data_IF_371694066417
#
_entry.id   IF_371694066417
#
_cell.length_a   1.000
_cell.length_b   1.000
_cell.length_c   1.000
_cell.angle_alpha   90.00
_cell.angle_beta   90.00
_cell.angle_gamma   90.00
#
_symmetry.space_group_name_H-M   'P 1'
#
loop_
_entity.id
_entity.type
_entity.pdbx_description
1 polymer ?
#
# COMPACT_ATOMS: atom_id res chain seq x y z
N UNK A 1 -3.26 -20.84 -5.65
CA UNK A 1 -2.22 -20.36 -4.55
C UNK A 1 -1.02 -20.43 -5.19
N UNK A 2 -0.14 -19.31 -5.28
CA UNK A 2 0.98 -19.16 -6.39
C UNK A 2 2.18 -19.19 -5.08
N UNK A 3 3.34 -19.44 -5.43
CA UNK A 3 4.23 -18.86 -4.62
C UNK A 3 5.51 -18.20 -5.55
N UNK A 4 5.42 -17.02 -5.13
CA UNK A 4 6.55 -15.84 -5.67
C UNK A 4 7.81 -15.38 -5.04
N UNK A 5 8.80 -16.05 -5.85
CA UNK A 5 10.25 -15.22 -5.14
C UNK A 5 10.20 -14.43 -4.91
N UNK A 6 11.05 -13.42 -4.14
CA UNK A 6 11.95 -12.27 -3.88
C UNK A 6 12.36 -11.46 -5.43
N UNK A 7 12.79 -12.34 -6.05
CA UNK A 7 12.91 -11.19 -7.47
C UNK A 7 12.16 -11.29 -8.42
N UNK A 8 10.75 -11.49 -8.34
CA UNK A 8 9.79 -11.63 -8.91
C UNK A 8 8.93 -12.37 -9.81
N UNK A 9 9.85 -13.72 -9.77
CA UNK A 9 9.18 -14.52 -10.45
C UNK A 9 8.20 -15.52 -9.92
N UNK A 10 7.40 -16.55 -10.62
CA UNK A 10 6.31 -16.69 -10.04
C UNK A 10 7.04 -18.48 -10.02
N UNK A 11 7.06 -18.86 -8.94
CA UNK A 11 7.87 -20.64 -8.99
C UNK A 11 6.72 -21.31 -9.59
N UNK A 12 5.79 -21.05 -8.69
CA UNK A 12 4.33 -22.47 -9.15
C UNK A 12 3.10 -21.55 -8.48
N UNK A 13 2.07 -22.09 -9.51
CA UNK A 13 0.78 -22.18 -9.29
C UNK A 13 -0.24 -22.95 -9.09
N UNK A 14 -0.83 -23.22 -8.01
CA UNK A 14 -1.12 -24.49 -7.72
C UNK A 14 -2.74 -23.97 -7.61
N UNK A 15 -3.22 -25.43 -7.97
CA UNK A 15 -4.60 -25.51 -7.97
C UNK A 15 -5.65 -26.08 -9.25
N UNK A 16 -6.56 -26.10 -9.70
CA UNK A 16 -7.56 -25.22 -9.12
C UNK A 16 -7.70 -25.84 -7.62
N UNK A 17 -8.77 -24.95 -6.78
CA UNK A 17 -9.05 -25.36 -5.31
C UNK A 17 -10.45 -25.30 -5.23
N UNK A 18 -10.96 -25.94 -4.54
CA UNK A 18 -12.65 -25.84 -4.98
C UNK A 18 -12.87 -24.60 -4.25
N UNK A 19 -14.01 -23.71 -4.21
CA UNK A 19 -13.80 -22.52 -3.89
C UNK A 19 -14.98 -22.76 -2.13
N UNK A 20 -15.08 -23.83 -1.71
CA UNK A 20 -16.00 -23.86 -0.79
C UNK A 20 -14.19 -24.10 0.38
N UNK A 21 -13.24 -24.35 0.03
CA UNK A 21 -11.77 -24.48 0.66
C UNK A 21 -11.60 -23.09 0.58
N UNK A 22 -11.35 -22.80 2.26
CA UNK A 22 -10.09 -21.73 2.79
C UNK A 22 -8.40 -22.12 1.92
N UNK A 23 -7.92 -20.85 2.50
CA UNK A 23 -6.62 -20.47 1.84
C UNK A 23 -5.60 -21.84 2.96
N UNK A 24 -5.90 -21.52 4.36
CA UNK A 24 -5.28 -21.99 6.00
C UNK A 24 -5.51 -23.38 5.12
N UNK A 25 -6.48 -24.01 4.54
CA UNK A 25 -6.55 -25.49 4.68
C UNK A 25 -5.98 -25.77 3.28
N UNK A 26 -6.56 -24.90 2.29
CA UNK A 26 -5.30 -25.24 1.10
C UNK A 26 -4.13 -25.56 1.52
N UNK A 27 -3.25 -24.89 1.97
CA UNK A 27 -1.45 -24.26 2.75
C UNK A 27 -1.49 -25.97 3.07
N UNK A 28 -2.09 -25.58 4.47
CA UNK A 28 -2.13 -27.01 5.23
C UNK A 28 -2.12 -28.49 4.13
N UNK A 29 -2.86 -28.80 3.56
CA UNK A 29 -3.24 -29.71 2.53
C UNK A 29 -1.42 -29.88 1.16
N UNK A 30 -1.01 -28.86 0.94
CA UNK A 30 0.05 -28.53 0.33
C UNK A 30 1.20 -28.94 1.05
N UNK A 31 1.32 -28.47 2.20
CA UNK A 31 2.61 -28.60 3.20
C UNK A 31 2.39 -29.96 3.52
N UNK A 32 1.51 -30.47 4.30
CA UNK A 32 1.42 -32.20 4.38
C UNK A 32 1.39 -33.16 3.86
N UNK A 33 1.12 -32.74 2.24
CA UNK A 33 1.39 -33.56 1.03
C UNK A 33 2.63 -33.86 0.70
N UNK A 34 3.78 -32.80 0.92
CA UNK A 34 4.73 -32.56 0.48
C UNK A 34 4.95 -32.50 -1.44
N UNK A 35 4.62 -31.19 -1.58
CA UNK A 35 4.61 -30.50 -2.85
C UNK A 35 5.93 -29.95 -3.03
N UNK A 36 6.31 -30.79 -3.93
CA UNK A 36 7.55 -30.04 -5.03
C UNK A 36 7.92 -28.65 -4.43
N UNK A 37 6.88 -28.17 -4.61
CA UNK A 37 7.19 -26.48 -3.91
C UNK A 37 7.58 -26.13 -2.60
N UNK A 38 7.47 -26.98 -1.66
CA UNK A 38 7.85 -26.88 -0.61
C UNK A 38 9.86 -27.61 -0.14
N UNK A 39 10.02 -28.20 -1.64
CA UNK A 39 11.15 -28.54 -1.88
C UNK A 39 12.10 -27.52 -2.07
N UNK A 40 11.90 -26.68 -2.65
CA UNK A 40 12.71 -25.42 -3.12
C UNK A 40 12.21 -24.49 -1.85
N UNK A 41 12.46 -24.48 -0.40
CA UNK A 41 12.13 -23.56 0.87
C UNK A 41 13.20 -24.78 1.89
N UNK A 42 14.05 -23.73 2.20
CA UNK A 42 15.05 -23.94 3.39
C UNK A 42 14.76 -23.71 4.58
N UNK A 43 14.91 -24.64 5.95
CA UNK A 43 14.63 -23.88 7.23
C UNK A 43 15.12 -22.59 7.20
N UNK A 44 14.45 -21.40 7.67
CA UNK A 44 15.14 -19.88 7.79
C UNK A 44 14.40 -19.20 6.46
N UNK A 45 13.51 -19.59 5.79
CA UNK A 45 12.97 -19.09 4.82
C UNK A 45 12.33 -18.14 5.37
N UNK A 46 12.12 -16.58 5.07
CA UNK A 46 10.73 -15.55 5.57
C UNK A 46 9.99 -15.74 4.46
N UNK A 47 8.50 -16.34 5.06
CA UNK A 47 7.01 -16.82 4.24
C UNK A 47 6.32 -15.21 4.45
N UNK A 48 6.11 -14.67 3.16
CA UNK A 48 5.46 -13.55 3.63
C UNK A 48 3.89 -14.04 3.18
N UNK A 49 2.59 -14.20 4.01
CA UNK A 49 1.36 -14.76 3.86
C UNK A 49 0.63 -13.41 4.04
N UNK A 50 -0.30 -13.68 3.79
CA UNK A 50 -1.77 -12.72 3.61
C UNK A 50 -2.64 -13.35 5.34
N UNK A 51 -3.45 -12.45 6.05
CA UNK A 51 -4.28 -12.67 6.95
C UNK A 51 -4.69 -13.67 6.80
N UNK A 52 -5.46 -14.34 6.18
CA UNK A 52 -6.17 -15.21 5.57
C UNK A 52 -5.47 -16.72 5.76
N UNK A 53 -3.91 -16.62 6.02
CA UNK A 53 -3.03 -17.55 6.31
C UNK A 53 -2.61 -17.83 7.74
N UNK A 54 -3.54 -17.01 8.82
CA UNK A 54 -3.15 -16.82 10.27
C UNK A 54 -2.85 -18.56 10.69
N UNK A 55 -3.85 -19.43 10.09
CA UNK A 55 -3.80 -20.68 10.99
C UNK A 55 -3.02 -21.78 10.50
N UNK A 56 -2.40 -21.27 9.38
CA UNK A 56 -0.60 -22.32 8.86
C UNK A 56 0.19 -21.32 9.69
N UNK A 57 0.48 -20.52 10.08
CA UNK A 57 1.43 -19.57 10.82
C UNK A 57 2.55 -20.81 11.64
N UNK A 58 1.89 -21.53 12.48
CA UNK A 58 2.40 -22.31 13.64
C UNK A 58 2.67 -23.42 12.56
N UNK A 59 2.16 -24.00 11.51
CA UNK A 59 2.86 -25.05 10.75
C UNK A 59 4.07 -24.92 9.86
N UNK A 60 4.04 -23.94 9.29
CA UNK A 60 5.32 -22.59 9.12
C UNK A 60 6.16 -22.85 10.18
N UNK A 61 6.49 -22.65 11.01
CA UNK A 61 7.51 -22.52 12.27
C UNK A 61 8.04 -23.96 12.57
N UNK A 62 6.85 -24.70 12.69
CA UNK A 62 6.76 -25.84 12.96
C UNK A 62 8.42 -26.82 11.75
N UNK A 63 7.37 -26.50 10.74
CA UNK A 63 8.59 -26.16 9.19
C UNK A 63 10.17 -25.85 9.08
N UNK A 64 10.48 -24.65 10.25
CA UNK A 64 11.56 -23.81 10.23
C UNK A 64 11.89 -22.93 9.58
N UNK A 65 10.53 -22.34 9.21
CA UNK A 65 10.73 -20.82 8.12
C UNK A 65 10.20 -19.39 9.42
N UNK A 66 10.57 -18.79 8.66
CA UNK A 66 9.78 -17.33 9.41
C UNK A 66 8.47 -16.90 8.42
N UNK A 67 7.29 -17.44 9.16
CA UNK A 67 6.02 -16.29 8.88
C UNK A 67 5.75 -15.27 8.40
N UNK A 68 5.58 -14.16 7.85
CA UNK A 68 5.07 -12.80 8.01
C UNK A 68 3.94 -12.90 7.40
N UNK A 69 3.21 -11.69 8.81
CA UNK A 69 1.97 -11.30 8.00
C UNK A 69 1.66 -9.83 8.87
N UNK A 70 0.62 -9.76 8.23
CA UNK A 70 0.09 -8.30 8.49
C UNK A 70 -0.62 -8.49 10.03
N UNK A 71 0.30 -7.44 11.15
CA UNK A 71 -0.22 -7.87 12.34
C UNK A 71 -1.82 -7.26 12.60
N UNK A 72 -2.57 -8.56 13.51
CA UNK A 72 -3.83 -7.99 14.19
C UNK A 72 -3.81 -7.05 15.15
N UNK A 73 -4.65 -6.12 15.33
CA UNK A 73 -4.99 -5.52 16.32
C UNK A 73 -5.47 -6.42 17.54
N UNK A 74 -4.53 -6.35 19.06
CA UNK A 74 -5.26 -7.03 19.79
C UNK A 74 -6.57 -6.39 20.38
N UNK A 75 -7.37 -7.10 21.38
CA UNK A 75 -8.70 -6.61 22.08
C UNK A 75 -8.21 -5.39 23.02
N UNK A 76 -8.82 -4.34 22.52
CA UNK A 76 -8.68 -3.19 23.68
C UNK A 76 -7.51 -2.54 22.75
N UNK A 77 -6.31 -2.57 21.56
CA UNK A 77 -5.78 -1.96 20.38
C UNK A 77 -6.56 -1.20 19.84
N UNK A 78 -6.39 0.22 20.00
CA UNK A 78 -7.16 1.36 19.06
C UNK A 78 -6.30 1.30 17.62
N UNK A 79 -4.87 1.22 17.73
CA UNK A 79 -3.97 1.35 16.73
C UNK A 79 -3.04 0.87 17.08
N UNK A 80 -2.06 0.57 16.36
CA UNK A 80 -0.50 -0.63 16.06
C UNK A 80 -0.14 0.75 16.55
N UNK A 81 1.19 -0.09 17.13
CA UNK A 81 2.28 0.27 17.96
C UNK A 81 3.79 0.76 16.21
N UNK A 82 3.93 1.74 16.40
CA UNK A 82 5.00 2.13 15.45
C UNK A 82 5.59 1.04 14.77
N UNK A 83 6.24 -0.07 15.98
CA UNK A 83 7.14 -0.89 15.18
C UNK A 83 6.06 -2.32 14.54
N UNK A 84 4.85 -2.75 15.04
CA UNK A 84 3.86 -3.11 14.34
C UNK A 84 3.21 -2.53 13.18
N UNK A 85 2.88 -1.68 13.06
CA UNK A 85 3.11 -1.08 11.99
C UNK A 85 4.10 -0.67 10.78
N UNK A 86 4.76 -0.72 11.54
CA UNK A 86 6.39 -0.70 10.05
C UNK A 86 6.27 -2.10 9.76
N UNK A 87 6.39 -2.98 10.55
CA UNK A 87 6.81 -4.09 10.57
C UNK A 87 5.50 -4.72 9.10
N UNK A 88 4.18 -4.49 9.61
CA UNK A 88 3.11 -4.60 8.57
C UNK A 88 2.87 -4.06 6.92
N UNK A 89 4.07 -3.00 7.29
CA UNK A 89 3.68 -2.00 6.23
C UNK A 89 5.27 -2.78 4.98
N UNK A 90 6.49 -3.78 5.74
CA UNK A 90 7.10 -4.22 4.75
C UNK A 90 6.50 -5.27 4.22
N UNK A 91 5.66 -5.80 5.27
CA UNK A 91 4.73 -7.24 4.65
C UNK A 91 4.32 -7.03 3.33
N UNK A 92 3.44 -5.62 3.58
CA UNK A 92 2.38 -5.01 2.39
C UNK A 92 3.28 -4.36 1.01
N UNK A 93 4.29 -4.62 1.42
CA UNK A 93 5.49 -3.91 0.65
C UNK A 93 6.43 -4.87 -0.34
N UNK A 94 6.68 -6.18 0.37
CA UNK A 94 6.74 -7.61 -0.30
C UNK A 94 5.63 -8.12 -0.89
N UNK A 95 4.41 -8.54 -0.29
CA UNK A 95 3.24 -9.30 -0.67
C UNK A 95 2.44 -8.73 -2.45
N UNK A 96 3.26 -7.29 -2.74
CA UNK A 96 3.03 -6.29 -3.97
C UNK A 96 3.24 -7.50 -4.96
N UNK A 97 4.58 -8.67 -4.99
CA UNK A 97 4.92 -9.03 -5.92
C UNK A 97 4.00 -9.94 -6.49
N UNK A 98 3.11 -10.85 -5.22
CA UNK A 98 2.14 -11.76 -5.50
C UNK A 98 0.78 -11.03 -6.10
N UNK A 99 0.42 -9.92 -5.21
CA UNK A 99 -0.22 -8.94 -6.70
C UNK A 99 -0.62 -8.51 -8.23
N UNK A 100 0.72 -8.38 -7.99
CA UNK A 100 0.97 -8.22 -9.28
C UNK A 100 1.00 -9.25 -10.48
N UNK A 101 1.68 -10.42 -10.14
CA UNK A 101 1.16 -11.28 -10.40
C UNK A 101 -0.10 -12.07 -10.94
N UNK A 102 -0.49 -12.06 -9.75
CA UNK A 102 -2.36 -12.30 -10.41
C UNK A 102 -3.10 -11.30 -10.89
N UNK A 103 -2.66 -9.84 -10.84
CA UNK A 103 -2.91 -8.87 -12.10
C UNK A 103 -2.77 -9.96 -13.33
N UNK A 104 -1.42 -9.64 -13.54
CA UNK A 104 -0.92 -10.19 -14.78
C UNK A 104 -1.63 -12.03 -15.23
N UNK A 105 -1.95 -13.17 -14.39
CA UNK A 105 -2.52 -13.87 -14.27
C UNK A 105 -4.00 -13.79 -15.00
N UNK A 106 -5.04 -12.62 -13.96
CA UNK A 106 -6.18 -12.19 -14.23
C UNK A 106 -6.70 -12.03 -15.97
N UNK A 107 -5.72 -11.40 -16.51
CA UNK A 107 -5.30 -10.53 -17.83
C UNK A 107 -5.82 -11.85 -19.16
N UNK A 108 -5.23 -12.97 -18.61
CA UNK A 108 -5.61 -14.31 -19.79
C UNK A 108 -6.79 -14.57 -19.91
N UNK A 109 -7.72 -14.19 -21.13
CA UNK A 109 -9.15 -14.48 -21.62
C UNK A 109 -9.47 -16.06 -21.04
N UNK A 110 -8.46 -16.83 -21.09
CA UNK A 110 -8.95 -18.72 -21.02
C UNK A 110 -9.75 -18.81 -19.77
N UNK A 111 -8.86 -17.65 -18.54
CA UNK A 111 -9.66 -17.97 -17.58
C UNK A 111 -10.76 -17.27 -17.30
N UNK A 112 -10.92 -16.22 -17.84
CA UNK A 112 -11.81 -14.78 -17.00
C UNK A 112 -13.27 -15.44 -17.62
N UNK A 113 -12.93 -16.34 -18.83
CA UNK A 113 -15.01 -16.87 -18.98
C UNK A 113 -14.70 -18.21 -18.75
N UNK A 114 -16.08 -18.87 -19.51
CA UNK A 114 -16.61 -20.23 -19.37
C UNK A 114 -15.48 -20.91 -19.69
N UNK A 115 -14.49 -22.28 -19.28
CA UNK A 115 -14.05 -23.41 -19.58
C UNK A 115 -14.95 -24.68 -19.95
N UNK A 116 -14.52 -24.89 -20.27
CA UNK A 116 -15.08 -26.45 -21.34
C UNK A 116 -14.57 -27.76 -20.39
N UNK A 117 -15.82 -28.12 -19.90
CA UNK A 117 -16.02 -29.34 -18.91
C UNK A 117 -14.84 -29.90 -18.95
N UNK A 118 -14.54 -30.55 -20.45
CA UNK A 118 -13.33 -31.56 -21.16
C UNK A 118 -11.79 -31.06 -20.58
N UNK A 119 -11.57 -29.65 -20.31
CA UNK A 119 -10.68 -29.28 -20.03
C UNK A 119 -10.15 -29.33 -17.97
N UNK A 120 -11.51 -29.94 -17.37
CA UNK A 120 -11.55 -29.56 -16.18
C UNK A 120 -10.37 -30.48 -15.59
N UNK A 121 -9.90 -31.44 -16.47
CA UNK A 121 -8.60 -32.88 -15.57
C UNK A 121 -7.44 -31.66 -16.18
N UNK A 122 -7.55 -31.46 -16.72
CA UNK A 122 -6.52 -30.59 -17.24
C UNK A 122 -6.22 -28.96 -16.29
N UNK A 123 -7.05 -28.50 -16.12
CA UNK A 123 -6.98 -27.16 -15.76
C UNK A 123 -5.80 -27.04 -14.84
N UNK A 124 -5.43 -26.95 -13.72
CA UNK A 124 -4.00 -27.00 -13.02
C UNK A 124 -2.79 -27.27 -14.32
N UNK A 125 -2.83 -27.90 -15.35
CA UNK A 125 -1.66 -27.64 -16.22
C UNK A 125 -1.55 -26.28 -16.85
N UNK A 126 -3.27 -26.28 -17.47
CA UNK A 126 -3.47 -24.93 -18.13
C UNK A 126 -2.97 -23.80 -17.19
N UNK A 127 -3.18 -23.65 -16.03
CA UNK A 127 -2.87 -22.89 -15.05
C UNK A 127 -1.10 -22.43 -14.69
N UNK A 128 -0.51 -23.88 -14.92
CA UNK A 128 0.78 -23.88 -14.63
C UNK A 128 1.66 -23.56 -16.07
N UNK A 129 1.16 -23.88 -17.09
CA UNK A 129 1.38 -23.36 -18.66
C UNK A 129 1.27 -21.75 -18.48
N UNK A 130 0.14 -21.15 -18.60
CA UNK A 130 0.00 -19.66 -18.10
C UNK A 130 1.35 -19.28 -17.25
N UNK A 131 1.56 -20.11 -16.28
CA UNK A 131 2.14 -18.89 -15.30
C UNK A 131 3.83 -18.96 -15.69
N UNK A 132 4.28 -20.36 -16.23
CA UNK A 132 5.83 -20.16 -16.76
C UNK A 132 5.84 -19.75 -18.10
N UNK A 133 4.49 -19.29 -19.21
CA UNK A 133 4.45 -18.50 -20.26
C UNK A 133 4.81 -16.97 -19.67
N UNK A 134 3.94 -16.51 -18.87
CA UNK A 134 3.99 -15.27 -18.28
C UNK A 134 5.53 -14.99 -17.64
N UNK A 135 6.59 -15.86 -17.18
CA UNK A 135 7.07 -15.45 -16.51
C UNK A 135 8.12 -15.48 -17.67
N UNK A 136 8.08 -16.40 -18.41
CA UNK A 136 9.13 -16.66 -19.82
C UNK A 136 9.23 -15.04 -20.92
N UNK A 137 7.45 -14.76 -21.67
CA UNK A 137 7.69 -14.01 -22.40
C UNK A 137 7.56 -12.27 -21.15
N UNK A 138 6.90 -11.80 -20.13
CA UNK A 138 6.69 -10.79 -18.90
C UNK A 138 7.82 -10.89 -18.11
N UNK A 139 8.68 -12.03 -17.85
CA UNK A 139 9.70 -11.83 -16.94
C UNK A 139 9.45 -11.22 -15.29
N UNK A 140 10.49 -11.15 -14.87
CA UNK A 140 9.91 -11.02 -13.19
C UNK A 140 8.90 -9.85 -13.32
N UNK A 141 8.10 -9.44 -12.48
CA UNK A 141 7.33 -8.72 -11.89
C UNK A 141 8.17 -7.62 -11.79
N UNK A 142 9.20 -7.67 -11.04
CA UNK A 142 10.26 -6.89 -10.21
C UNK A 142 11.51 -6.37 -11.32
N UNK A 143 10.83 -5.10 -12.95
CA UNK A 143 11.63 -4.87 -13.40
C UNK A 143 12.86 -4.44 -13.25
N UNK A 144 13.71 -3.63 -12.48
CA UNK A 144 14.46 -2.87 -11.73
C UNK A 144 15.13 -3.25 -10.90
N UNK A 145 15.16 -4.24 -10.76
CA UNK A 145 16.20 -5.34 -9.25
C UNK A 145 17.83 -4.73 -9.72
N UNK A 146 17.98 -4.72 -8.59
CA UNK A 146 19.64 -4.14 -8.44
C UNK A 146 20.16 -3.04 -8.89
N UNK A 147 19.15 -1.84 -8.95
CA UNK A 147 18.86 -0.91 -9.78
C UNK A 147 19.35 0.14 -8.48
N UNK A 148 20.46 1.14 -8.93
CA UNK A 148 21.28 2.51 -7.86
C UNK A 148 19.78 2.96 -7.18
N UNK A 149 18.82 2.90 -8.05
CA UNK A 149 17.36 3.67 -7.39
C UNK A 149 16.50 2.73 -6.32
N UNK A 150 16.50 1.19 -6.79
CA UNK A 150 15.96 0.77 -5.47
C UNK A 150 16.28 0.44 -4.16
N UNK A 151 17.97 0.39 -4.45
CA UNK A 151 18.93 0.60 -3.21
C UNK A 151 19.05 1.98 -2.22
N UNK A 152 19.00 2.67 -3.17
CA UNK A 152 18.81 4.38 -2.56
C UNK A 152 17.18 3.77 -1.91
N UNK A 153 16.15 3.68 -2.61
CA UNK A 153 14.99 3.60 -1.52
C UNK A 153 15.35 2.54 -0.17
N UNK A 154 15.10 1.11 -1.13
CA UNK A 154 15.56 0.24 0.14
C UNK A 154 16.32 0.78 1.91
N UNK A 155 17.30 1.64 1.32
CA UNK A 155 17.99 2.41 2.34
C UNK A 155 17.19 3.58 3.46
N UNK A 156 16.75 4.03 2.77
CA UNK A 156 15.53 5.08 2.89
C UNK A 156 14.57 4.82 3.28
N UNK A 157 14.00 3.21 3.33
CA UNK A 157 13.10 2.78 3.66
C UNK A 157 13.48 2.27 5.67
N UNK A 158 14.83 1.55 5.14
CA UNK A 158 15.58 1.43 6.30
C UNK A 158 16.05 2.47 7.69
N UNK A 159 16.77 3.52 7.00
CA UNK A 159 16.76 4.61 7.97
C UNK A 159 15.57 5.34 8.21
N UNK A 160 13.93 5.37 7.59
CA UNK A 160 13.33 5.75 8.01
C UNK A 160 12.31 4.76 9.55
N UNK A 161 12.89 3.48 9.19
CA UNK A 161 12.44 2.38 9.99
C UNK A 161 13.27 2.74 11.42
N UNK A 162 14.53 2.92 11.37
CA UNK A 162 15.17 3.25 12.59
C UNK A 162 15.03 4.38 13.07
N UNK A 163 14.46 5.33 12.92
CA UNK A 163 13.49 6.91 13.30
C UNK A 163 12.63 7.14 13.93
N UNK A 164 12.50 7.43 15.39
CA UNK A 164 11.49 7.15 15.84
C UNK A 164 10.20 8.15 16.28
N UNK A 165 9.15 8.07 15.93
CA UNK A 165 7.93 8.70 15.68
C UNK A 165 7.90 9.43 17.04
N UNK A 166 8.21 10.86 16.62
CA UNK A 166 8.24 12.00 18.08
C UNK A 166 6.46 12.66 17.60
N UNK A 167 6.08 12.70 16.61
CA UNK A 167 4.57 13.27 16.62
C UNK A 167 3.53 12.46 17.52
N UNK A 168 3.99 10.84 17.16
CA UNK A 168 2.87 10.14 17.64
C UNK A 168 3.15 9.88 19.20
N UNK A 169 4.67 9.96 19.80
CA UNK A 169 4.76 10.74 21.57
C UNK A 169 4.34 12.05 22.14
N UNK A 170 4.60 12.97 21.40
CA UNK A 170 3.82 14.31 21.57
C UNK A 170 2.41 14.22 21.86
N UNK A 171 1.78 13.66 20.61
CA UNK A 171 0.45 13.51 20.65
C UNK A 171 -0.47 12.21 21.91
N UNK A 172 0.65 11.28 21.83
CA UNK A 172 -0.05 10.62 23.33
C UNK A 172 0.56 11.14 24.70
N UNK A 173 1.32 12.47 24.92
CA UNK A 173 1.66 12.90 25.97
C UNK A 173 0.37 13.79 25.87
N UNK A 174 -0.45 14.11 25.39
CA UNK A 174 -1.45 15.08 25.28
C UNK A 174 -0.56 16.66 24.78
N UNK A 175 0.56 16.67 24.48
CA UNK A 175 1.21 17.83 23.80
C UNK A 175 0.21 18.63 23.37
N UNK A 176 -0.06 17.72 22.24
CA UNK A 176 -0.97 18.55 20.92
C UNK A 176 -2.42 18.06 20.61
N UNK A 177 -3.12 18.06 21.83
CA UNK A 177 -4.34 17.63 21.98
C UNK A 177 -5.53 18.72 22.41
N UNK A 178 -4.51 19.92 23.37
CA UNK A 178 -5.51 20.91 23.74
C UNK A 178 -6.05 21.91 22.16
N UNK A 179 -7.28 21.91 22.03
CA UNK A 179 -7.93 23.25 21.03
C UNK A 179 -7.05 24.52 21.08
N UNK A 180 -6.92 25.17 22.29
CA UNK A 180 -6.39 26.43 22.21
C UNK A 180 -5.30 26.75 21.71
N UNK A 181 -4.08 25.56 21.23
CA UNK A 181 -2.93 25.31 20.59
C UNK A 181 -3.17 25.83 19.27
N UNK A 182 -3.95 25.49 18.50
CA UNK A 182 -4.10 26.08 17.00
C UNK A 182 -5.00 27.14 16.60
N UNK A 183 -4.57 27.34 15.16
CA UNK A 183 -5.36 28.34 14.65
C UNK A 183 -5.78 27.65 13.15
N UNK A 184 -6.37 28.10 12.35
CA UNK A 184 -6.79 27.59 11.09
C UNK A 184 -6.17 28.69 10.47
N UNK A 185 -5.70 27.78 9.42
CA UNK A 185 -5.26 28.40 7.82
C UNK A 185 -5.76 29.46 7.60
N UNK A 186 -6.74 29.64 6.98
CA UNK A 186 -7.36 30.72 6.67
C UNK A 186 -7.17 32.37 7.67
N UNK A 187 -7.02 31.66 8.77
CA UNK A 187 -6.65 32.84 9.96
C UNK A 187 -5.39 33.74 9.73
N UNK A 188 -4.40 33.08 9.19
CA UNK A 188 -2.78 33.75 8.71
C UNK A 188 -2.16 33.06 7.09
N UNK A 189 -1.39 34.09 7.40
CA UNK A 189 -0.53 33.86 6.36
C UNK A 189 0.96 32.50 6.62
N UNK A 190 -0.07 31.50 5.74
CA UNK A 190 0.40 29.94 5.87
C UNK A 190 1.34 29.46 4.80
N UNK A 191 2.35 28.80 4.61
CA UNK A 191 3.19 28.65 3.74
C UNK A 191 2.87 27.09 3.80
N UNK A 192 3.52 26.24 2.73
CA UNK A 192 3.72 24.55 3.01
C UNK A 192 4.59 24.67 2.01
N UNK A 193 6.05 23.48 2.55
CA UNK A 193 6.66 23.35 0.57
C UNK A 193 6.22 22.68 0.06
N UNK A 194 6.29 23.57 -1.17
CA UNK A 194 5.94 22.84 -2.67
C UNK A 194 6.81 21.48 -3.33
N UNK A 195 6.16 20.20 -3.63
CA UNK A 195 6.53 19.34 -4.15
C UNK A 195 6.54 18.48 -4.96
N UNK A 196 7.26 17.73 -5.84
CA UNK A 196 6.98 17.07 -7.34
C UNK A 196 5.91 16.05 -6.73
N UNK A 197 5.63 14.90 -7.82
CA UNK A 197 5.14 13.66 -7.52
C UNK A 197 5.99 12.88 -7.59
N UNK A 198 6.93 12.67 -7.70
CA UNK A 198 8.49 11.92 -7.91
C UNK A 198 8.79 11.72 -6.04
N UNK A 199 8.41 13.31 -5.35
CA UNK A 199 9.21 13.10 -3.96
C UNK A 199 7.65 12.72 -3.40
N UNK A 200 6.86 13.01 -3.61
CA UNK A 200 6.00 12.19 -3.06
C UNK A 200 5.82 10.70 -2.95
N UNK A 201 6.31 10.24 -4.09
CA UNK A 201 6.44 8.75 -4.42
C UNK A 201 7.24 8.24 -3.42
N UNK A 202 8.17 9.21 -3.88
CA UNK A 202 9.66 8.73 -2.90
C UNK A 202 9.39 8.56 -1.03
N UNK A 203 8.45 9.32 -0.87
CA UNK A 203 7.78 9.71 0.77
C UNK A 203 6.87 8.76 1.02
N UNK A 204 6.46 8.37 0.12
CA UNK A 204 4.81 7.31 0.57
C UNK A 204 5.42 5.58 0.34
N UNK A 205 6.66 5.60 -0.66
CA UNK A 205 7.51 4.67 -1.43
C UNK A 205 6.58 3.79 -2.02
N UNK A 206 6.08 4.76 -3.03
CA UNK A 206 5.39 4.11 -3.93
C UNK A 206 3.58 4.65 -4.07
N UNK A 207 3.06 4.57 -5.92
CA UNK A 207 1.91 5.48 -6.04
C UNK A 207 0.87 5.17 -5.50
N UNK A 208 0.18 4.05 -4.86
CA UNK A 208 -0.88 3.68 -4.02
C UNK A 208 -1.36 4.85 -3.84
N UNK A 209 -0.96 5.47 -2.53
CA UNK A 209 -1.11 6.35 -1.75
C UNK A 209 -0.96 7.66 -2.55
N UNK A 210 -0.41 7.77 -3.30
CA UNK A 210 -1.35 9.42 -4.20
C UNK A 210 -2.17 8.83 -5.22
N UNK A 211 -2.50 7.91 -5.69
CA UNK A 211 -3.48 7.61 -6.64
C UNK A 211 -4.53 7.73 -5.16
N UNK A 212 -4.74 7.04 -4.37
CA UNK A 212 -5.85 7.34 -3.52
C UNK A 212 -6.07 8.55 -2.89
N UNK A 213 -4.99 9.63 -2.65
CA UNK A 213 -4.85 10.76 -1.94
C UNK A 213 -6.08 11.61 -3.05
N UNK A 214 -5.91 11.57 -4.59
CA UNK A 214 -6.67 12.49 -5.13
C UNK A 214 -8.39 12.04 -4.89
N UNK A 215 -8.67 10.97 -4.50
CA UNK A 215 -10.30 10.57 -3.96
C UNK A 215 -10.57 10.83 -3.04
N UNK A 216 -9.79 10.79 -1.80
CA UNK A 216 -9.98 10.84 -0.48
C UNK A 216 -9.95 12.34 -0.54
N UNK A 217 -9.28 13.16 -1.45
CA UNK A 217 -9.62 14.69 -1.58
C UNK A 217 -10.82 15.12 -2.07
N UNK A 218 -11.61 14.84 -2.61
CA UNK A 218 -12.83 15.24 -3.68
C UNK A 218 -14.01 14.91 -2.45
N UNK A 219 -13.65 13.88 -1.25
CA UNK A 219 -14.52 13.60 -0.63
C UNK A 219 -14.55 14.00 0.54
N UNK A 220 -13.76 14.88 0.92
CA UNK A 220 -13.62 15.66 2.26
C UNK A 220 -12.60 17.60 2.44
N UNK A 221 -13.27 17.56 0.77
CA UNK A 221 -12.73 19.12 0.50
C UNK A 221 -13.94 19.90 0.82
N UNK A 222 -14.00 21.01 1.71
CA UNK A 222 -15.25 21.40 2.24
C UNK A 222 -16.26 21.96 0.67
N UNK A 223 -16.92 22.91 1.06
CA UNK A 223 -17.80 23.78 -0.46
C UNK A 223 -16.45 24.79 -0.79
N UNK A 224 -15.69 25.04 -0.11
CA UNK A 224 -14.65 26.08 -1.00
C UNK A 224 -12.96 25.10 -1.44
N UNK A 225 -13.28 23.99 -1.29
CA UNK A 225 -12.47 22.86 -1.49
C UNK A 225 -11.47 23.05 -1.18
N UNK A 226 -11.49 23.42 0.20
CA UNK A 226 -10.24 23.05 0.92
C UNK A 226 -10.22 22.29 2.40
N UNK A 227 -9.70 20.92 3.09
CA UNK A 227 -9.32 20.45 4.53
C UNK A 227 -9.60 21.88 5.66
N UNK A 228 -10.16 21.03 6.96
CA UNK A 228 -9.82 21.78 7.99
C UNK A 228 -8.90 21.66 8.81
N UNK A 229 -8.19 22.25 8.23
CA UNK A 229 -6.98 22.04 8.77
C UNK A 229 -6.16 23.29 9.66
N UNK A 230 -5.72 23.07 10.64
CA UNK A 230 -4.82 24.10 11.81
C UNK A 230 -3.64 23.94 12.08
N UNK A 231 -2.53 24.92 12.11
CA UNK A 231 -1.60 25.18 12.60
C UNK A 231 -1.15 25.11 13.83
N UNK A 232 -0.32 24.91 14.46
CA UNK A 232 0.00 25.15 15.91
C UNK A 232 0.22 26.39 16.49
N UNK A 233 -0.26 26.85 17.51
CA UNK A 233 0.60 28.22 17.79
C UNK A 233 1.93 28.17 18.87
N UNK A 234 2.30 27.71 18.90
CA UNK A 234 3.78 27.12 19.71
C UNK A 234 4.64 27.18 18.34
N UNK A 235 4.01 26.80 17.26
CA UNK A 235 5.54 26.16 15.97
C UNK A 235 4.96 26.27 14.32
N UNK A 236 5.41 26.81 13.65
CA UNK A 236 4.03 27.38 12.77
C UNK A 236 4.64 25.74 11.78
N UNK A 237 5.66 25.20 12.30
CA UNK A 237 6.19 24.04 11.53
C UNK A 237 4.66 22.58 11.78
N UNK A 238 4.20 22.57 12.65
CA UNK A 238 3.68 21.56 13.01
C UNK A 238 1.84 21.56 12.72
N UNK A 239 0.87 21.23 11.38
CA UNK A 239 -0.31 21.33 11.34
C UNK A 239 -0.95 20.07 11.88
N UNK A 240 -2.35 20.01 11.91
CA UNK A 240 -3.68 19.18 11.96
C UNK A 240 -4.54 19.14 11.26
N UNK A 241 -5.00 18.44 11.11
CA UNK A 241 -6.59 18.08 10.51
C UNK A 241 -7.35 17.04 10.56
N UNK A 242 -8.28 17.29 10.84
CA UNK A 242 -9.55 16.27 11.13
C UNK A 242 -10.22 15.75 9.90
N UNK A 243 -9.86 14.06 9.46
CA UNK A 243 -10.42 13.73 8.20
C UNK A 243 -11.07 12.37 8.67
N UNK A 244 -12.25 12.32 7.59
CA UNK A 244 -13.13 11.22 8.13
C UNK A 244 -12.68 9.70 7.40
N UNK A 245 -12.83 8.87 8.11
CA UNK A 245 -12.81 7.48 7.71
C UNK A 245 -13.66 6.72 6.48
N UNK A 246 -13.22 6.52 5.39
CA UNK A 246 -13.72 5.94 4.32
C UNK A 246 -14.58 4.64 4.92
N UNK A 247 -14.01 4.06 5.89
CA UNK A 247 -14.87 3.11 6.23
C UNK A 247 -15.63 2.82 7.63
N UNK A 248 -16.09 4.22 7.74
CA UNK A 248 -17.28 4.48 8.73
C UNK A 248 -16.95 6.26 8.98
N UNK A 249 -18.43 6.58 8.26
CA UNK A 249 -19.50 7.68 8.52
C UNK A 249 -18.98 8.52 10.14
N UNK A 250 -18.80 7.31 11.35
CA UNK A 250 -19.14 8.03 12.24
C UNK A 250 -18.00 8.74 12.78
N UNK A 251 -16.87 7.70 12.24
CA UNK A 251 -15.68 8.27 12.82
C UNK A 251 -14.18 8.73 11.87
N UNK A 252 -13.96 9.87 12.91
CA UNK A 252 -13.22 10.86 12.49
C UNK A 252 -11.75 11.13 12.88
N UNK A 253 -10.50 10.60 12.17
CA UNK A 253 -9.13 10.87 13.10
C UNK A 253 -8.59 12.12 13.02
N UNK A 254 -7.92 12.95 13.71
CA UNK A 254 -6.95 13.56 13.26
C UNK A 254 -5.74 13.10 13.14
N UNK A 255 -5.12 13.70 12.04
CA UNK A 255 -3.69 13.99 11.15
C UNK A 255 -2.92 14.69 11.74
N UNK A 256 -1.54 14.76 11.82
CA UNK A 256 -0.92 15.63 12.48
C UNK A 256 0.26 15.52 10.97
N UNK A 257 1.01 16.29 10.81
CA UNK A 257 2.34 17.16 9.69
C UNK A 257 2.96 17.71 10.61
N UNK A 258 4.69 17.18 10.58
CA UNK A 258 5.72 18.07 10.98
C UNK A 258 5.70 18.39 9.52
N UNK A 259 6.51 19.77 9.57
CA UNK A 259 6.93 20.01 7.98
C UNK A 259 7.77 20.93 8.02
N UNK A 260 9.43 21.17 6.93
CA UNK A 260 9.93 22.63 7.09
C UNK A 260 9.77 23.22 5.83
N UNK A 261 9.93 24.50 5.98
CA UNK A 261 10.38 25.22 4.23
C UNK A 261 11.33 25.23 4.05
N UNK A 262 12.56 24.49 5.24
CA UNK A 262 13.80 24.74 5.04
C UNK A 262 14.56 23.29 4.93
N UNK A 263 15.04 22.57 3.86
CA UNK A 263 15.46 21.30 4.30
C UNK A 263 14.62 20.20 3.58
N UNK A 264 14.21 19.17 4.76
CA UNK A 264 13.73 18.06 4.48
C UNK A 264 12.03 18.26 4.51
N UNK A 265 11.43 18.52 3.29
CA UNK A 265 9.73 19.14 3.21
C UNK A 265 9.25 18.64 4.61
N UNK A 266 9.06 17.36 4.69
CA UNK A 266 8.29 16.66 5.91
C UNK A 266 8.76 15.78 6.33
N UNK A 267 8.99 16.27 7.36
CA UNK A 267 10.07 15.47 8.56
C UNK A 267 9.44 14.48 9.60
N UNK A 268 7.86 14.39 9.94
CA UNK A 268 7.08 13.50 10.66
C UNK A 268 5.86 13.13 10.05
N UNK A 269 5.29 12.68 10.36
CA UNK A 269 3.43 12.40 10.35
C UNK A 269 3.41 11.45 10.76
N UNK A 270 1.83 11.81 11.78
CA UNK A 270 1.07 10.54 12.77
C UNK A 270 -0.45 10.63 12.71
N UNK A 271 -1.14 10.00 12.78
CA UNK A 271 -2.70 9.58 12.45
C UNK A 271 -3.36 9.06 13.47
N UNK A 272 -4.09 9.34 14.14
CA UNK A 272 -5.16 8.15 14.96
C UNK A 272 -6.01 6.41 14.64
N UNK A 273 -5.53 6.91 13.09
CA UNK A 273 -6.04 5.48 12.45
C UNK A 273 -5.38 4.69 12.70
N UNK A 274 -5.60 3.30 12.65
CA UNK A 274 -5.13 1.73 13.22
C UNK A 274 -3.70 1.70 11.97
N UNK A 275 -3.19 2.23 11.31
CA UNK A 275 -2.23 1.95 10.90
C UNK A 275 -1.30 2.78 10.71
N UNK A 276 -1.44 4.29 11.80
CA UNK A 276 -0.84 5.54 10.80
C UNK A 276 0.67 4.96 12.38
N UNK A 277 0.93 4.35 12.83
CA UNK A 277 2.28 5.16 13.83
C UNK A 277 3.52 4.63 13.48
N UNK A 278 3.36 4.01 11.50
CA UNK A 278 4.28 3.94 11.04
C UNK A 278 5.42 5.25 10.67
N UNK A 279 6.11 5.14 10.42
CA UNK A 279 7.36 6.06 10.30
C UNK A 279 7.85 5.63 8.18
N UNK A 280 7.39 4.63 7.57
CA UNK A 280 7.64 4.09 6.49
C UNK A 280 6.00 4.15 5.82
N UNK A 281 6.31 5.38 4.64
CA UNK A 281 4.99 5.71 4.09
C UNK A 281 3.81 5.79 5.15
N UNK A 282 2.88 6.40 4.32
CA UNK A 282 2.30 6.95 5.41
C UNK A 282 0.45 6.62 4.76
N UNK A 283 -0.44 6.37 6.27
CA UNK A 283 -1.62 6.37 5.58
C UNK A 283 -2.31 6.84 5.25
N UNK A 284 -3.23 6.79 4.33
CA UNK A 284 -4.32 7.61 3.19
C UNK A 284 -4.35 8.79 3.89
N UNK A 285 -4.94 9.07 4.71
CA UNK A 285 -5.29 10.45 5.45
C UNK A 285 -4.06 11.51 5.80
N UNK A 286 -2.88 10.87 5.87
CA UNK A 286 -1.88 11.75 5.99
C UNK A 286 -0.87 11.81 4.40
N UNK A 287 -1.05 10.77 3.71
CA UNK A 287 -0.67 11.08 2.65
C UNK A 287 -1.72 12.36 1.94
N UNK A 288 -3.13 11.74 1.64
CA UNK A 288 -4.01 12.97 0.87
C UNK A 288 -3.64 14.54 1.41
N UNK A 289 -3.46 14.86 2.61
CA UNK A 289 -3.03 16.07 3.60
C UNK A 289 -1.78 16.72 2.85
N UNK A 290 -0.61 15.63 2.85
CA UNK A 290 0.51 15.88 2.25
C UNK A 290 0.11 15.95 0.76
N UNK A 291 -0.30 15.42 -0.14
CA UNK A 291 -0.26 15.60 -1.56
C UNK A 291 -1.05 17.16 -1.94
N UNK A 292 -2.51 17.27 -1.04
CA UNK A 292 -2.87 18.39 -1.19
C UNK A 292 -2.36 19.63 -1.35
N UNK A 293 -1.78 19.35 0.00
CA UNK A 293 -0.99 20.73 0.37
C UNK A 293 0.77 21.10 -0.68
N UNK A 294 0.95 20.70 -0.82
CA UNK A 294 2.43 20.17 -1.25
C UNK A 294 2.57 19.96 -2.66
N UNK A 295 1.19 19.76 -3.36
CA UNK A 295 1.31 19.39 -5.02
C UNK A 295 -0.03 20.04 -5.62
N UNK A 296 -1.09 19.40 -5.05
CA UNK A 296 -2.38 19.58 -5.93
C UNK A 296 -2.46 21.13 -5.85
N UNK A 297 -2.91 21.69 -4.91
CA UNK A 297 -2.82 23.42 -4.55
C UNK A 297 -1.80 24.20 -5.50
N UNK A 298 -0.42 23.89 -5.97
CA UNK A 298 0.31 24.32 -7.00
C UNK A 298 0.21 23.80 -8.80
N UNK A 299 -0.75 22.88 -8.49
CA UNK A 299 -0.91 22.32 -9.95
C UNK A 299 -2.62 22.65 -10.38
N UNK A 300 -3.14 23.66 -10.29
CA UNK A 300 -4.74 23.45 -10.57
C UNK A 300 -5.29 22.51 -10.40
N UNK A 301 -5.29 22.13 -9.19
CA UNK A 301 -6.27 21.05 -9.24
C UNK A 301 -7.52 21.08 -9.10
N UNK A 302 -8.54 20.96 -9.97
CA UNK A 302 -9.91 21.16 -10.34
C UNK A 302 -10.56 19.62 -9.31
N UNK A 303 -11.14 20.00 -8.47
CA UNK A 303 -12.33 19.00 -7.97
C UNK A 303 -13.49 18.21 -9.14
N UNK A 304 -13.51 17.15 -8.98
CA UNK A 304 -14.87 16.85 -9.48
C UNK A 304 -16.24 16.98 -9.15
N UNK A 305 -16.91 17.79 -9.37
CA UNK A 305 -18.94 17.48 -8.72
C UNK A 305 -18.89 15.98 -9.35
N UNK A 306 -19.36 15.38 -8.22
CA UNK A 306 -19.71 13.84 -7.81
C UNK A 306 -20.28 13.14 -9.28
N UNK A 307 -20.96 13.91 -9.31
CA UNK A 307 -21.83 12.93 -11.31
C UNK A 307 -20.93 12.93 -12.58
N UNK A 308 -19.96 14.11 -12.44
CA UNK A 308 -18.84 13.09 -13.47
C UNK A 308 -18.19 12.03 -12.90
N UNK A 309 -18.34 11.54 -11.80
CA UNK A 309 -17.16 10.44 -10.91
C UNK A 309 -17.88 9.24 -11.71
N UNK A 310 -19.05 8.77 -11.74
CA UNK A 310 -19.59 8.23 -12.36
C UNK A 310 -19.40 7.64 -13.93
N UNK A 311 -19.74 8.52 -14.60
CA UNK A 311 -19.52 8.62 -16.01
C UNK A 311 -17.81 8.59 -16.21
N UNK A 312 -17.17 9.01 -16.05
CA UNK A 312 -15.54 8.88 -15.42
C UNK A 312 -15.20 7.55 -14.91
N UNK A 313 -15.22 7.45 -14.12
CA UNK A 313 -15.42 6.31 -13.42
C UNK A 313 -15.32 4.73 -14.63
N UNK A 314 -16.48 4.83 -15.12
CA UNK A 314 -17.18 3.85 -15.79
C UNK A 314 -15.74 3.80 -17.59
N UNK A 315 -15.70 5.17 -17.56
CA UNK A 315 -14.95 5.15 -19.13
C UNK A 315 -13.46 5.22 -18.91
N UNK A 316 -13.17 5.26 -17.60
CA UNK A 316 -11.48 4.98 -17.15
C UNK A 316 -11.41 3.74 -16.77
N UNK A 317 -12.44 2.74 -16.00
CA UNK A 317 -12.51 1.43 -16.10
C UNK A 317 -12.51 0.93 -17.74
N UNK A 318 -12.91 1.37 -18.14
CA UNK A 318 -12.99 0.87 -20.13
C UNK A 318 -11.49 1.64 -21.03
N UNK A 319 -11.23 2.89 -20.39
CA UNK A 319 -9.41 3.01 -20.83
C UNK A 319 -8.45 2.27 -20.30
N UNK A 320 -8.43 2.14 -18.85
CA UNK A 320 -7.58 1.70 -18.22
C UNK A 320 -7.23 -0.03 -18.37
N UNK A 321 -8.46 -0.69 -19.04
CA UNK A 321 -8.54 -2.09 -19.44
C UNK A 321 -8.12 -2.15 -20.92
N UNK A 322 -7.82 -0.76 -21.67
CA UNK A 322 -7.50 -0.90 -22.68
C UNK A 322 -5.47 -0.48 -22.84
N UNK A 323 -5.62 0.47 -22.26
CA UNK A 323 -4.30 1.08 -22.41
C UNK A 323 -2.92 -0.05 -21.73
N UNK A 324 -1.99 -0.43 -22.51
CA UNK A 324 -0.61 -0.94 -21.90
C UNK A 324 0.03 0.01 -20.89
N UNK A 325 0.75 -0.35 -19.81
CA UNK A 325 1.74 0.43 -19.34
C UNK A 325 2.86 0.70 -20.10
N UNK A 326 2.75 1.01 -20.83
CA UNK A 326 4.07 1.52 -22.02
C UNK A 326 4.74 3.00 -21.31
N UNK A 327 5.87 2.38 -20.96
CA UNK A 327 6.68 3.66 -20.57
C UNK A 327 7.56 3.03 -22.45
N UNK A 328 7.14 3.28 -23.40
CA UNK A 328 7.89 3.23 -24.92
C UNK A 328 8.54 4.26 -25.12
N UNK A 329 9.62 4.77 -25.39
CA UNK A 329 9.99 5.80 -26.03
C UNK A 329 11.38 4.99 -26.04
N UNK A 330 12.18 4.33 -27.18
CA UNK A 330 12.93 4.99 -28.15
C UNK A 330 12.57 4.16 -29.23
N UNK A 331 12.79 5.10 -30.02
CA UNK A 331 12.52 4.66 -31.56
C UNK A 331 13.64 4.19 -32.12
N UNK A 332 12.88 3.19 -33.48
CA UNK A 332 14.14 2.66 -34.67
C UNK A 332 15.75 3.33 -34.95
N UNK A 333 16.01 2.30 -34.66
CA UNK A 333 16.68 1.81 -35.88
C UNK A 333 17.33 0.30 -35.53
#
# INVERSE_FOLDING_TARGET
MSLCLADGYCLDTLGPFFGTQNDASITNHITKTKNALMEWCEPGDIMIVDRGFRDIVEAFSDLGYEPKMPIYLTKGQKQHTTNEANEARLVTKVRWTVESYHARLKKWRFFSDRIENQLLPKLQDCVRIVSATLNWLRGSIIKDHNTNHMDRLAKLMTDRLAKHNYLATLVEQGKLSTKQRWKKIDEIDFDFPEMELEDLRQLFFGSYQIKQSQTYAEEHLDVNGDFAIQVSKETDEIIRCAIQSRHSNSTRYYAWIQFSLTGDPITSWYCQCKSSARTVGACAHEATIIWFLSYARHHDFQYSNGRRRIQRSIEKIQSDEDEPDDSNEFSAT
#
